data_IF_593615259724
#
_entry.id   IF_593615259724
#
_cell.length_a   1.000
_cell.length_b   1.000
_cell.length_c   1.000
_cell.angle_alpha   90.00
_cell.angle_beta   90.00
_cell.angle_gamma   90.00
#
_symmetry.space_group_name_H-M   'P 1'
#
loop_
_entity.id
_entity.type
_entity.pdbx_description
1 polymer ?
#
# COMPACT_ATOMS: atom_id res chain seq x y z
N UNK A 1 -3.88 -34.12 -19.96
CA UNK A 1 -3.84 -33.23 -18.58
C UNK A 1 -3.38 -31.86 -19.01
N UNK A 2 -4.27 -30.80 -19.26
CA UNK A 2 -3.49 -29.22 -19.09
C UNK A 2 -3.20 -28.70 -17.88
N UNK A 3 -2.68 -28.20 -17.36
CA UNK A 3 -2.57 -27.38 -16.54
C UNK A 3 -2.75 -26.05 -16.61
N UNK A 4 -4.12 -25.43 -16.60
CA UNK A 4 -4.46 -24.28 -17.00
C UNK A 4 -3.46 -23.36 -15.66
N UNK A 5 -1.94 -22.98 -15.30
CA UNK A 5 -1.83 -21.67 -15.02
C UNK A 5 -2.63 -20.39 -15.69
N UNK A 6 -3.52 -20.12 -14.31
CA UNK A 6 -4.45 -18.99 -14.79
C UNK A 6 -3.70 -18.18 -14.16
N UNK A 7 -2.77 -17.39 -14.50
CA UNK A 7 -2.10 -16.00 -14.42
C UNK A 7 -2.90 -15.47 -15.21
N UNK A 8 -3.86 -14.86 -14.21
CA UNK A 8 -4.88 -13.49 -14.68
C UNK A 8 -3.69 -12.40 -14.48
N UNK A 9 -3.18 -11.98 -15.55
CA UNK A 9 -2.96 -10.83 -15.80
C UNK A 9 -3.86 -9.63 -15.10
N UNK A 10 -3.60 -8.97 -14.58
CA UNK A 10 -3.97 -8.17 -13.41
C UNK A 10 -5.16 -7.21 -15.18
N UNK A 11 -6.37 -7.18 -14.93
CA UNK A 11 -7.42 -6.98 -16.15
C UNK A 11 -7.11 -5.47 -15.55
N UNK A 12 -6.37 -4.05 -16.55
CA UNK A 12 -6.20 -3.46 -16.20
C UNK A 12 -4.51 -2.75 -16.63
N UNK A 13 -4.19 -1.43 -16.30
CA UNK A 13 -3.08 -0.84 -16.75
C UNK A 13 -2.72 -0.93 -15.92
N UNK A 14 -0.89 -0.82 -15.82
CA UNK A 14 0.25 -0.97 -14.56
C UNK A 14 0.50 0.28 -14.67
N UNK A 15 0.39 1.46 -13.55
CA UNK A 15 0.07 2.86 -13.74
C UNK A 15 1.77 3.02 -13.08
N UNK A 16 2.30 2.03 -11.74
CA UNK A 16 3.25 2.15 -11.05
C UNK A 16 3.69 0.62 -11.26
N UNK A 17 5.15 0.62 -11.16
CA UNK A 17 6.12 -0.47 -10.75
C UNK A 17 7.24 -0.60 -10.20
N UNK A 18 6.91 -1.15 -9.29
CA UNK A 18 7.93 -1.26 -8.06
C UNK A 18 8.81 -2.65 -8.18
N UNK A 19 9.95 -2.31 -7.07
CA UNK A 19 10.80 -3.87 -7.32
C UNK A 19 9.81 -5.22 -6.65
N UNK A 20 10.65 -6.36 -6.43
CA UNK A 20 9.67 -7.32 -5.75
C UNK A 20 8.27 -7.64 -6.44
N UNK A 21 8.11 -7.45 -7.29
CA UNK A 21 6.67 -7.79 -7.94
C UNK A 21 5.65 -6.96 -7.00
N UNK A 22 5.93 -5.77 -7.10
CA UNK A 22 5.24 -5.06 -6.14
C UNK A 22 4.21 -4.05 -7.24
N UNK A 23 3.40 -3.85 -7.73
CA UNK A 23 2.78 -2.44 -8.57
C UNK A 23 1.37 -2.62 -8.18
N UNK A 24 0.90 -1.25 -8.57
CA UNK A 24 -0.15 -0.66 -8.38
C UNK A 24 -0.77 -0.99 -10.00
N UNK A 25 -2.06 -1.30 -10.36
CA UNK A 25 -3.18 -1.59 -11.66
C UNK A 25 -4.19 -0.50 -11.48
N UNK A 26 -4.27 0.21 -12.50
CA UNK A 26 -5.90 0.80 -12.89
C UNK A 26 -6.85 -0.61 -13.24
N UNK A 27 -7.96 -0.72 -13.13
CA UNK A 27 -8.38 -1.70 -13.53
C UNK A 27 -10.30 -1.04 -14.05
N UNK A 28 -10.34 0.02 -14.11
CA UNK A 28 -11.45 0.59 -14.79
C UNK A 28 -11.08 2.11 -15.37
N UNK A 29 -10.34 1.64 -16.47
CA UNK A 29 -9.66 2.99 -17.13
C UNK A 29 -10.23 3.89 -17.35
N UNK A 30 -11.32 2.85 -18.33
CA UNK A 30 -12.54 3.89 -18.94
C UNK A 30 -13.87 4.70 -18.79
N UNK A 31 -13.49 4.46 -16.87
CA UNK A 31 -15.14 4.31 -16.29
C UNK A 31 -15.02 5.84 -15.95
N UNK A 32 -15.42 6.50 -15.07
CA UNK A 32 -15.28 7.80 -14.25
C UNK A 32 -14.73 7.90 -13.26
N UNK A 33 -15.00 7.11 -12.44
CA UNK A 33 -14.04 6.54 -11.15
C UNK A 33 -13.26 5.36 -11.41
N UNK A 34 -12.33 5.79 -12.08
CA UNK A 34 -10.99 4.45 -12.06
C UNK A 34 -10.54 4.13 -10.57
N UNK A 35 -10.24 2.60 -10.13
CA UNK A 35 -9.76 2.43 -8.94
C UNK A 35 -8.27 1.70 -9.08
N UNK A 36 -7.48 2.02 -8.08
CA UNK A 36 -6.40 1.66 -8.24
C UNK A 36 -5.87 0.23 -7.15
N UNK A 37 -5.54 -1.01 -7.93
CA UNK A 37 -5.51 -2.30 -7.10
C UNK A 37 -4.19 -2.51 -6.99
N UNK A 38 -3.86 -2.31 -5.81
CA UNK A 38 -1.76 -2.78 -5.29
C UNK A 38 -1.88 -4.30 -5.44
N UNK A 39 -1.08 -4.22 -6.10
CA UNK A 39 -0.76 -5.79 -6.23
C UNK A 39 1.01 -6.51 -5.64
N UNK A 40 1.21 -6.84 -5.00
CA UNK A 40 2.00 -7.78 -3.89
C UNK A 40 2.42 -9.26 -4.02
N UNK A 41 3.42 -9.75 -4.18
CA UNK A 41 3.33 -11.02 -3.78
C UNK A 41 3.10 -11.55 -1.80
N UNK A 42 2.04 -12.64 -2.20
CA UNK A 42 1.23 -12.93 -0.91
C UNK A 42 0.15 -12.12 -0.11
N UNK A 43 -0.31 -11.04 -0.31
CA UNK A 43 -0.99 -10.00 0.28
C UNK A 43 -1.85 -10.04 -0.50
N UNK A 44 -3.05 -9.57 0.42
CA UNK A 44 -4.38 -9.91 0.29
C UNK A 44 -4.91 -8.32 -0.67
N UNK A 45 -5.58 -8.91 -2.00
CA UNK A 45 -6.23 -8.00 -3.07
C UNK A 45 -7.16 -6.95 -2.44
N UNK A 46 -6.12 -5.38 -2.52
CA UNK A 46 -6.95 -4.19 -2.17
C UNK A 46 -7.21 -3.29 -3.26
N UNK A 47 -8.03 -2.46 -3.33
CA UNK A 47 -8.43 -1.46 -4.01
C UNK A 47 -8.63 0.12 -3.31
N UNK A 48 -8.69 1.12 -4.22
CA UNK A 48 -8.30 2.14 -3.87
C UNK A 48 -9.34 3.28 -4.82
N UNK A 49 -10.13 4.12 -4.32
CA UNK A 49 -10.74 5.16 -4.91
C UNK A 49 -9.56 6.59 -5.27
N UNK A 50 -8.24 6.41 -4.72
CA UNK A 50 -7.27 7.51 -5.65
C UNK A 50 -5.98 6.86 -5.64
N UNK A 51 -5.31 7.35 -6.11
CA UNK A 51 -4.00 6.66 -6.71
C UNK A 51 -3.00 7.06 -5.90
N UNK A 52 -3.16 8.10 -4.99
CA UNK A 52 -2.53 8.69 -3.92
C UNK A 52 -2.55 7.74 -2.90
N UNK A 53 -3.42 6.83 -2.41
CA UNK A 53 -3.96 6.16 -1.60
C UNK A 53 -3.28 4.57 -1.34
N UNK A 54 -3.47 4.40 -2.55
CA UNK A 54 -2.51 3.34 -3.41
C UNK A 54 -1.20 3.28 -2.79
N UNK A 55 -0.49 4.41 -3.39
CA UNK A 55 1.12 4.84 -3.50
C UNK A 55 1.43 4.75 -1.90
N UNK A 56 0.54 5.33 -0.83
CA UNK A 56 0.84 5.42 0.69
C UNK A 56 0.84 3.88 1.39
N UNK A 57 -0.09 2.97 0.81
CA UNK A 57 -0.27 1.75 1.09
C UNK A 57 1.45 1.32 0.45
N UNK A 58 1.33 1.18 -0.66
CA UNK A 58 2.62 0.79 -1.38
C UNK A 58 3.45 1.20 -0.28
N UNK A 59 4.16 2.80 -0.05
CA UNK A 59 4.99 2.57 1.23
C UNK A 59 5.26 2.03 2.51
N UNK A 60 3.84 2.06 2.99
CA UNK A 60 3.57 0.92 4.57
C UNK A 60 4.33 -0.21 4.05
N UNK A 61 3.86 -0.83 2.94
CA UNK A 61 4.03 -2.19 2.36
C UNK A 61 5.85 -2.41 1.98
N UNK A 62 6.53 -1.56 2.03
CA UNK A 62 7.85 -1.78 1.79
C UNK A 62 8.41 -1.33 3.16
N UNK A 63 8.23 -0.53 4.21
CA UNK A 63 8.57 0.27 5.17
C UNK A 63 8.31 -0.98 6.09
N UNK A 64 7.83 -1.70 6.08
CA UNK A 64 7.71 -2.29 6.98
C UNK A 64 8.23 -4.11 6.57
N UNK A 65 8.43 -4.20 5.40
CA UNK A 65 9.24 -5.37 4.45
C UNK A 65 7.89 -6.03 4.41
N UNK A 66 6.81 -5.83 3.86
CA UNK A 66 6.02 -6.17 3.83
C UNK A 66 4.82 -7.16 5.27
N UNK A 67 3.46 -7.17 4.77
CA UNK A 67 2.27 -7.16 5.84
C UNK A 67 1.34 -8.35 5.51
N UNK A 68 0.72 -9.22 6.01
CA UNK A 68 -0.40 -9.64 5.86
C UNK A 68 -2.08 -9.29 6.92
N UNK A 69 -3.16 -9.07 5.89
CA UNK A 69 -4.52 -8.61 6.63
C UNK A 69 -5.43 -9.75 6.78
N UNK A 70 -4.78 -10.65 6.22
CA UNK A 70 -5.25 -11.85 6.71
C UNK A 70 -5.41 -12.05 8.21
N UNK A 71 -7.12 -12.43 8.79
CA UNK A 71 -7.98 -12.18 10.11
C UNK A 71 -7.46 -10.91 11.22
N UNK A 72 -7.21 -9.83 10.10
CA UNK A 72 -7.05 -8.78 11.29
C UNK A 72 -9.42 -8.18 11.22
N UNK A 73 -9.59 -8.53 10.20
CA UNK A 73 -11.12 -8.01 10.47
C UNK A 73 -11.17 -6.24 9.63
N UNK A 74 -11.85 -5.91 9.30
CA UNK A 74 -12.39 -4.90 8.41
C UNK A 74 -11.96 -3.48 8.84
N UNK A 75 -11.54 -3.39 10.24
CA UNK A 75 -10.93 -2.54 11.00
C UNK A 75 -9.74 -2.90 11.70
N UNK A 76 -9.04 -4.19 11.12
CA UNK A 76 -8.17 -4.69 12.08
C UNK A 76 -6.76 -3.76 11.33
N UNK A 77 -5.77 -4.35 12.40
CA UNK A 77 -4.21 -3.60 11.83
C UNK A 77 -3.32 -5.12 12.10
N UNK A 78 -2.80 -5.14 11.26
CA UNK A 78 -1.89 -6.16 11.21
C UNK A 78 -0.92 -5.92 11.89
N UNK A 79 0.02 -6.81 12.78
CA UNK A 79 0.76 -6.92 13.64
C UNK A 79 1.76 -6.46 13.42
N UNK A 80 2.43 -6.43 12.01
CA UNK A 80 3.51 -5.93 11.55
C UNK A 80 3.60 -4.64 11.25
N UNK A 81 2.40 -4.17 11.15
CA UNK A 81 2.18 -2.16 11.34
C UNK A 81 2.22 -1.93 12.71
N UNK A 82 1.41 -2.80 13.41
CA UNK A 82 1.56 -1.76 15.31
C UNK A 82 2.93 -1.98 15.88
N UNK A 83 4.01 -2.75 15.54
CA UNK A 83 4.90 -3.09 16.03
C UNK A 83 5.94 -1.99 15.35
N UNK A 84 5.57 -1.64 14.12
CA UNK A 84 6.30 -0.63 13.28
C UNK A 84 7.18 0.44 13.94
N UNK A 85 5.50 0.65 14.22
CA UNK A 85 5.44 2.06 15.40
C UNK A 85 4.20 3.06 14.67
N UNK A 86 4.21 4.12 15.66
CA UNK A 86 2.98 5.15 15.41
C UNK A 86 3.13 6.00 14.06
N UNK A 87 3.96 6.06 13.53
CA UNK A 87 4.32 7.03 12.10
C UNK A 87 3.64 5.71 11.17
N UNK A 88 4.27 4.46 10.93
CA UNK A 88 3.51 3.61 10.23
C UNK A 88 2.23 3.22 10.21
N UNK A 89 1.64 3.05 11.38
CA UNK A 89 0.47 3.22 11.67
C UNK A 89 -0.24 3.84 11.64
N UNK A 90 -0.01 5.14 11.70
CA UNK A 90 -0.88 6.89 11.12
C UNK A 90 -0.89 6.54 9.83
N UNK A 91 0.38 6.30 8.86
CA UNK A 91 0.18 6.30 7.56
C UNK A 91 -0.70 5.12 7.05
N UNK A 92 -0.60 3.95 7.62
CA UNK A 92 -1.53 2.95 7.31
C UNK A 92 -2.91 3.41 7.50
N UNK A 93 -3.32 3.86 8.61
CA UNK A 93 -4.52 3.57 9.19
C UNK A 93 -5.30 5.10 8.04
N UNK A 94 -4.27 6.15 7.08
CA UNK A 94 -4.59 7.02 6.07
C UNK A 94 -5.30 6.79 4.94
N UNK A 95 -4.66 5.33 4.94
CA UNK A 95 -5.36 4.79 3.70
C UNK A 95 -6.20 3.59 3.75
N UNK A 96 -6.85 3.73 4.56
CA UNK A 96 -8.71 2.90 4.68
C UNK A 96 -9.48 3.76 4.31
N UNK A 97 -10.39 3.51 3.43
CA UNK A 97 -11.60 3.71 2.85
C UNK A 97 -12.77 4.62 4.36
N UNK A 98 -12.14 3.95 5.52
CA UNK A 98 -13.35 4.73 6.59
C UNK A 98 -12.32 5.58 7.25
N UNK A 99 -11.29 5.51 7.22
CA UNK A 99 -10.14 6.94 7.84
C UNK A 99 -9.91 8.13 6.76
N UNK A 100 -9.66 8.94 7.49
CA UNK A 100 -9.27 10.19 6.82
C UNK A 100 -8.33 11.01 7.53
N UNK A 101 -7.30 11.86 7.39
CA UNK A 101 -6.54 12.64 8.00
C UNK A 101 -6.52 13.34 9.21
N UNK A 102 -7.90 13.83 8.92
CA UNK A 102 -8.51 14.68 10.59
C UNK A 102 -9.14 13.43 11.47
N UNK A 103 -9.08 12.66 10.88
CA UNK A 103 -9.96 11.19 11.73
C UNK A 103 -8.55 10.74 12.70
N UNK A 104 -7.91 11.10 11.64
CA UNK A 104 -6.74 9.79 12.35
C UNK A 104 -5.06 11.08 12.97
N UNK A 105 -5.92 12.12 12.78
CA UNK A 105 -5.31 13.63 13.39
C UNK A 105 -5.75 13.28 15.23
N UNK A 106 -7.34 13.42 14.80
CA UNK A 106 -7.82 13.39 16.16
C UNK A 106 -7.67 11.68 17.12
N UNK A 107 -7.63 10.77 16.21
CA UNK A 107 -7.14 9.41 17.07
C UNK A 107 -6.04 9.76 17.67
N UNK A 108 -4.99 10.24 17.46
CA UNK A 108 -3.69 10.47 17.49
C UNK A 108 -3.70 11.78 18.71
N UNK A 109 -4.53 12.55 18.85
CA UNK A 109 -4.66 13.65 19.71
C UNK A 109 -4.05 14.91 19.19
N UNK A 110 -3.58 15.13 17.62
CA UNK A 110 -2.61 15.98 16.95
C UNK A 110 -3.00 16.94 15.83
N UNK A 111 -2.85 17.33 15.33
CA UNK A 111 -3.34 18.26 13.82
C UNK A 111 -3.01 17.12 12.63
N UNK A 112 -3.93 17.04 11.53
CA UNK A 112 -3.31 17.05 10.44
C UNK A 112 -1.81 16.73 9.87
N UNK A 113 -1.45 18.47 9.84
CA UNK A 113 0.09 18.80 9.55
C UNK A 113 0.98 17.58 10.47
N UNK A 114 0.97 17.01 11.39
CA UNK A 114 1.36 16.01 12.12
C UNK A 114 1.47 14.88 11.63
N UNK A 115 0.18 14.61 10.77
CA UNK A 115 0.09 12.73 10.06
C UNK A 115 0.69 13.38 8.77
N UNK A 116 0.55 14.29 8.40
CA UNK A 116 1.19 14.63 7.15
C UNK A 116 2.83 14.48 7.15
N UNK A 117 3.47 14.93 8.42
CA UNK A 117 4.60 14.57 8.44
C UNK A 117 4.87 13.03 9.00
N UNK A 118 4.34 12.29 9.58
CA UNK A 118 3.99 10.85 9.34
C UNK A 118 4.46 9.90 8.04
N UNK A 119 3.18 10.32 7.24
CA UNK A 119 3.19 9.38 5.83
C UNK A 119 4.73 10.43 5.26
N UNK A 120 4.96 11.32 5.36
CA UNK A 120 6.62 11.81 4.28
C UNK A 120 7.91 11.11 5.07
N UNK A 121 7.72 10.54 6.45
CA UNK A 121 8.86 9.50 6.97
C UNK A 121 8.70 8.25 6.54
N UNK A 122 7.27 7.59 6.85
CA UNK A 122 7.26 6.26 5.85
C UNK A 122 7.85 6.44 4.45
N UNK A 123 6.97 7.53 3.74
CA UNK A 123 7.56 7.36 1.80
C UNK A 123 8.87 7.29 2.02
N UNK A 124 9.84 8.34 3.01
CA UNK A 124 10.97 8.06 2.31
C UNK A 124 12.11 6.82 3.20
N UNK A 125 11.52 6.13 3.95
CA UNK A 125 11.86 5.25 4.36
C UNK A 125 11.99 4.16 3.36
N UNK A 126 10.66 4.22 2.77
CA UNK A 126 10.28 3.18 1.46
C UNK A 126 11.06 3.50 0.45
N UNK A 127 11.03 4.84 -0.12
CA UNK A 127 12.14 5.05 -1.60
C UNK A 127 13.44 4.31 -1.13
N UNK A 128 14.27 4.69 0.21
CA UNK A 128 15.75 4.18 0.62
C UNK A 128 15.50 2.50 0.40
N UNK A 129 14.28 1.35 0.80
CA UNK A 129 14.28 0.28 0.57
C UNK A 129 14.22 0.18 -0.45
N UNK A 130 13.68 1.22 -1.39
CA UNK A 130 13.40 0.66 -3.12
C UNK A 130 14.84 1.18 -3.73
N UNK A 131 15.69 1.97 -3.73
CA UNK A 131 16.71 2.17 -3.63
C UNK A 131 17.58 1.27 -3.37
N UNK A 132 17.88 0.81 -2.18
CA UNK A 132 18.68 0.12 -1.43
C UNK A 132 18.50 -1.83 -2.17
N UNK A 133 17.01 -2.02 -3.13
CA UNK A 133 16.98 -3.28 -3.54
C UNK A 133 17.89 -3.36 -5.08
N UNK A 134 18.90 -4.24 -4.93
CA UNK A 134 19.62 -4.95 -6.22
C UNK A 134 18.49 -4.67 -7.77
N UNK A 135 19.23 -3.63 -8.51
CA UNK A 135 18.82 -3.98 -9.88
C UNK A 135 18.54 -5.68 -10.29
N UNK A 136 17.31 -6.39 -10.06
CA UNK A 136 16.75 -7.56 -10.41
C UNK A 136 16.78 -8.01 -11.92
N UNK A 137 17.71 -7.31 -12.11
CA UNK A 137 18.26 -7.73 -13.29
C UNK A 137 19.87 -7.36 -14.19
N UNK A 138 20.45 -8.41 -13.74
CA UNK A 138 22.25 -8.71 -14.00
C UNK A 138 22.05 -10.25 -13.47
N UNK A 139 21.26 -10.94 -14.52
CA UNK A 139 21.78 -12.46 -14.40
C UNK A 139 21.22 -13.43 -15.71
#
# INVERSE_FOLDING_TARGET
MATSTHNSDPEGTVVESYGFGVSIVECQADEPSPRYRFVAPQHTDITFDRPADARLYADVYFDVNGFVEADTGARGVPPEIVQAGKDTLAAYLVTMEWADENWVASFYGTTPTVIDRYCSWVRHRADEIREEAPDAGAD
#
